data_IF_359695251597
#
_entry.id   IF_359695251597
#
_cell.length_a   1.000
_cell.length_b   1.000
_cell.length_c   1.000
_cell.angle_alpha   90.00
_cell.angle_beta   90.00
_cell.angle_gamma   90.00
#
_symmetry.space_group_name_H-M   'P 1'
#
loop_
_entity.id
_entity.type
_entity.pdbx_description
1 polymer ?
#
# COMPACT_ATOMS: atom_id res chain seq x y z
N UNK A 1 3.39 27.70 -23.89
CA UNK A 1 3.55 26.25 -23.75
C UNK A 1 4.40 25.47 -23.06
N UNK A 2 3.16 24.43 -22.12
CA UNK A 2 4.26 23.84 -21.41
C UNK A 2 4.19 22.54 -21.23
N UNK A 3 5.10 21.81 -21.61
CA UNK A 3 5.06 20.78 -22.18
C UNK A 3 5.25 19.83 -20.60
N UNK A 4 4.07 18.71 -20.48
CA UNK A 4 4.00 17.93 -18.90
C UNK A 4 5.02 17.08 -19.22
N UNK A 5 6.33 16.89 -18.77
CA UNK A 5 7.26 15.92 -18.63
C UNK A 5 6.72 14.76 -18.08
N UNK A 6 6.22 13.70 -18.77
CA UNK A 6 5.70 12.37 -18.18
C UNK A 6 6.71 11.52 -17.24
N UNK A 7 7.70 11.85 -17.22
CA UNK A 7 9.00 11.04 -16.46
C UNK A 7 8.48 10.37 -14.77
N UNK A 8 7.44 11.39 -14.59
CA UNK A 8 7.09 10.90 -13.04
C UNK A 8 5.92 10.01 -13.12
N UNK A 9 5.24 9.17 -14.37
CA UNK A 9 4.42 8.48 -14.65
C UNK A 9 4.60 6.92 -14.03
N UNK A 10 5.92 6.78 -13.93
CA UNK A 10 6.66 5.04 -13.72
C UNK A 10 7.55 5.47 -12.08
N UNK A 11 6.58 4.75 -11.30
CA UNK A 11 6.74 5.02 -10.12
C UNK A 11 7.76 3.49 -9.97
N UNK A 12 9.40 4.16 -10.21
CA UNK A 12 9.99 2.77 -9.91
C UNK A 12 10.31 2.79 -8.65
N UNK A 13 10.75 1.59 -7.56
CA UNK A 13 10.88 1.71 -6.46
C UNK A 13 12.62 1.77 -6.69
N UNK A 14 13.31 2.50 -6.08
CA UNK A 14 14.82 2.42 -5.88
C UNK A 14 14.98 0.93 -5.22
N UNK A 15 16.43 0.32 -6.27
CA UNK A 15 16.52 -1.19 -5.71
C UNK A 15 18.28 -0.69 -5.37
N UNK A 16 18.63 -1.59 -4.48
CA UNK A 16 19.93 -1.68 -3.56
C UNK A 16 20.92 -3.28 -3.76
N UNK A 17 21.98 -2.84 -4.99
CA UNK A 17 22.58 -3.77 -5.16
C UNK A 17 23.43 -4.41 -4.35
N UNK A 18 24.53 -2.96 -3.72
CA UNK A 18 25.42 -2.76 -2.42
C UNK A 18 25.06 -2.13 -1.35
N UNK A 19 25.85 -2.19 -0.29
CA UNK A 19 26.22 -1.33 0.66
C UNK A 19 27.70 -1.50 0.50
N UNK A 20 28.16 0.01 0.65
CA UNK A 20 29.62 0.57 0.64
C UNK A 20 30.17 -0.55 -0.55
N UNK A 21 31.10 -1.30 -0.01
CA UNK A 21 32.04 -2.11 -0.81
C UNK A 21 31.25 -3.81 -1.02
N UNK A 22 30.57 -3.81 -0.29
CA UNK A 22 29.77 -5.46 -0.02
C UNK A 22 28.75 -5.48 -0.60
N UNK A 23 29.17 -6.28 -1.90
CA UNK A 23 27.85 -6.50 -2.95
C UNK A 23 26.90 -7.98 -2.44
N UNK A 24 25.65 -7.57 -1.96
CA UNK A 24 24.50 -8.29 -1.37
C UNK A 24 24.08 -9.40 -2.47
N UNK A 25 23.99 -10.48 -1.30
CA UNK A 25 23.66 -12.05 -2.38
C UNK A 25 22.16 -11.85 -3.01
N UNK A 26 21.42 -10.85 -2.77
CA UNK A 26 20.35 -10.70 -2.94
C UNK A 26 20.04 -9.22 -2.96
N UNK A 27 19.09 -8.56 -4.22
CA UNK A 27 18.87 -7.62 -4.10
C UNK A 27 17.51 -6.83 -3.53
N UNK A 28 17.79 -6.19 -3.10
CA UNK A 28 17.08 -5.42 -1.85
C UNK A 28 16.22 -4.06 -2.19
N UNK A 29 14.96 -3.73 -2.07
CA UNK A 29 14.51 -2.61 -2.49
C UNK A 29 14.14 -1.81 -1.27
N UNK A 30 14.40 -0.26 -1.49
CA UNK A 30 14.18 0.68 -0.37
C UNK A 30 12.66 0.15 0.85
N UNK A 31 11.65 -0.66 0.03
CA UNK A 31 10.60 -0.79 0.84
C UNK A 31 11.13 -2.00 1.67
N UNK A 32 11.65 -2.91 1.07
CA UNK A 32 12.18 -4.03 1.80
C UNK A 32 12.54 -3.89 3.02
N UNK A 33 13.70 -3.22 3.47
CA UNK A 33 14.91 -2.61 4.01
C UNK A 33 13.88 -2.02 5.35
N UNK A 34 12.85 -0.75 4.56
CA UNK A 34 12.04 -0.86 6.02
C UNK A 34 11.06 -1.20 6.50
N UNK A 35 10.72 -2.17 5.61
CA UNK A 35 9.63 -3.75 6.54
C UNK A 35 10.56 -4.28 7.35
N UNK A 36 11.87 -4.71 6.96
CA UNK A 36 12.18 -5.65 7.61
C UNK A 36 12.79 -5.11 9.06
N UNK A 37 12.99 -3.58 9.07
CA UNK A 37 13.45 -2.80 10.28
C UNK A 37 12.65 -2.63 11.19
N UNK A 38 11.44 -2.39 10.03
CA UNK A 38 10.08 -2.25 11.35
C UNK A 38 9.64 -3.55 12.17
N UNK A 39 9.70 -4.36 10.87
CA UNK A 39 9.20 -5.87 12.05
C UNK A 39 10.32 -6.06 12.76
N UNK A 40 11.30 -6.27 12.43
CA UNK A 40 12.45 -6.23 13.59
C UNK A 40 12.48 -6.03 14.78
N UNK A 41 12.20 -4.52 15.03
CA UNK A 41 11.61 -3.26 16.30
C UNK A 41 10.81 -3.87 16.88
N UNK A 42 9.53 -4.47 15.59
CA UNK A 42 8.41 -5.03 16.57
C UNK A 42 8.37 -6.32 17.35
N UNK A 43 9.48 -7.04 16.49
CA UNK A 43 9.94 -8.24 17.25
C UNK A 43 10.89 -8.08 18.42
N UNK A 44 11.31 -7.06 18.69
CA UNK A 44 12.23 -7.10 19.65
C UNK A 44 11.07 -6.94 20.76
N UNK A 45 9.87 -5.48 20.63
CA UNK A 45 9.15 -5.53 21.54
C UNK A 45 8.57 -6.89 21.88
N UNK A 46 7.91 -7.54 21.09
CA UNK A 46 6.58 -8.55 20.98
C UNK A 46 7.46 -10.08 20.74
N UNK A 47 8.17 -10.30 20.45
CA UNK A 47 8.45 -11.46 20.12
C UNK A 47 8.67 -12.74 21.08
N UNK A 48 8.92 -12.14 22.49
CA UNK A 48 8.55 -13.35 23.34
C UNK A 48 7.31 -14.14 23.72
N UNK A 49 6.64 -12.73 23.24
CA UNK A 49 5.07 -13.73 23.08
C UNK A 49 4.28 -14.48 22.35
N UNK A 50 4.89 -14.26 21.17
CA UNK A 50 4.65 -15.18 19.85
C UNK A 50 5.19 -16.64 19.92
N UNK A 51 4.52 -17.38 20.35
CA UNK A 51 5.35 -18.96 20.64
C UNK A 51 4.92 -19.28 19.30
N UNK A 52 6.24 -19.58 18.57
CA UNK A 52 6.57 -20.04 17.11
C UNK A 52 7.19 -21.37 17.58
N UNK A 53 6.70 -22.74 17.28
CA UNK A 53 6.74 -24.15 17.62
C UNK A 53 8.40 -24.37 16.96
N UNK A 54 9.07 -24.03 15.89
CA UNK A 54 9.88 -23.90 14.92
C UNK A 54 10.79 -23.74 15.28
N UNK A 55 11.32 -22.87 15.85
CA UNK A 55 13.10 -22.15 16.40
C UNK A 55 13.05 -22.29 18.12
N UNK A 56 13.82 -23.11 18.40
CA UNK A 56 14.29 -23.01 19.90
C UNK A 56 15.43 -21.68 20.62
N UNK A 57 15.79 -21.01 19.32
CA UNK A 57 16.36 -20.30 19.59
C UNK A 57 15.64 -18.63 19.61
N UNK A 58 15.80 -17.91 20.47
CA UNK A 58 14.97 -17.23 20.77
C UNK A 58 15.24 -15.22 19.14
N UNK A 59 16.25 -15.35 19.45
CA UNK A 59 16.97 -14.48 18.21
C UNK A 59 17.28 -14.64 16.93
N UNK A 60 17.28 -16.28 16.46
CA UNK A 60 17.21 -16.73 15.17
C UNK A 60 15.71 -16.66 14.69
N UNK A 61 14.84 -16.84 15.61
CA UNK A 61 13.40 -16.85 15.98
C UNK A 61 12.89 -15.24 15.26
N UNK A 62 13.42 -14.46 15.75
CA UNK A 62 12.99 -13.21 15.69
C UNK A 62 13.18 -12.47 14.00
N UNK A 63 14.51 -13.04 13.84
CA UNK A 63 15.28 -12.73 12.61
C UNK A 63 14.54 -13.64 11.04
N UNK A 64 13.97 -14.87 11.42
CA UNK A 64 13.74 -15.39 10.83
C UNK A 64 12.02 -15.35 9.88
N UNK A 65 11.04 -15.26 11.26
CA UNK A 65 9.79 -13.98 11.14
C UNK A 65 9.87 -13.20 10.43
N UNK A 66 10.76 -12.02 11.18
CA UNK A 66 10.97 -10.84 10.69
C UNK A 66 11.12 -10.97 8.68
N UNK A 67 11.92 -11.52 8.87
CA UNK A 67 12.13 -11.74 6.56
C UNK A 67 10.63 -12.27 6.48
N UNK A 68 10.35 -13.36 6.64
CA UNK A 68 8.91 -13.68 6.00
C UNK A 68 8.14 -12.84 6.04
N UNK A 69 7.68 -12.33 6.95
CA UNK A 69 7.00 -11.20 6.95
C UNK A 69 7.58 -9.91 6.22
N UNK A 70 8.56 -9.49 5.71
CA UNK A 70 9.17 -8.37 5.24
C UNK A 70 8.91 -8.79 3.34
N UNK A 71 9.02 -10.44 3.25
CA UNK A 71 8.45 -11.12 1.77
C UNK A 71 7.01 -11.22 1.98
N UNK A 72 6.69 -11.38 2.45
CA UNK A 72 4.73 -11.33 2.53
C UNK A 72 4.83 -10.23 2.07
N UNK A 73 5.17 -8.95 2.49
CA UNK A 73 4.85 -7.40 2.55
C UNK A 73 5.54 -6.90 1.09
N UNK A 74 6.48 -7.54 0.84
CA UNK A 74 7.18 -7.26 -0.62
C UNK A 74 6.59 -8.06 -2.04
N UNK A 75 6.04 -9.17 -2.01
CA UNK A 75 5.84 -9.87 -3.36
C UNK A 75 4.75 -10.15 -3.00
N UNK A 76 3.78 -10.46 -2.36
CA UNK A 76 2.47 -10.42 -2.37
C UNK A 76 1.52 -9.78 -2.41
N UNK A 77 0.69 -9.34 -3.61
CA UNK A 77 0.00 -8.88 -4.08
C UNK A 77 -1.79 -9.17 -3.62
N UNK A 78 -2.32 -8.22 -2.35
CA UNK A 78 -3.34 -7.87 -1.65
C UNK A 78 -4.54 -7.41 -2.40
N UNK A 79 -5.58 -8.06 -3.28
CA UNK A 79 -6.86 -7.42 -4.17
C UNK A 79 -5.98 -6.56 -4.81
N UNK A 80 -4.61 -6.61 -5.73
CA UNK A 80 -4.47 -6.80 -6.71
C UNK A 80 -3.62 -4.93 -6.07
N UNK A 81 -3.13 -4.52 -5.22
CA UNK A 81 -2.88 -3.16 -4.19
C UNK A 81 -1.16 -4.24 -3.53
N UNK A 82 -0.25 -3.21 -3.06
CA UNK A 82 0.73 -3.35 -2.62
C UNK A 82 -0.16 -3.90 -1.04
N UNK A 83 0.43 -4.82 -0.03
CA UNK A 83 -0.15 -5.51 1.05
C UNK A 83 0.06 -4.12 2.36
N UNK A 84 0.82 -3.58 2.08
CA UNK A 84 0.33 -2.11 2.83
C UNK A 84 -0.60 -0.72 2.78
N UNK A 85 -0.56 -0.86 1.19
CA UNK A 85 -1.58 0.33 0.64
C UNK A 85 -3.04 -0.30 0.87
N UNK A 86 -3.19 -1.80 1.07
CA UNK A 86 -4.51 -2.84 1.40
C UNK A 86 -4.71 -2.77 3.01
N UNK A 87 -3.52 -3.02 3.59
CA UNK A 87 -3.65 -2.65 5.75
C UNK A 87 -4.39 -0.99 5.97
N UNK A 88 -3.69 0.10 5.08
CA UNK A 88 -4.10 1.14 5.06
C UNK A 88 -5.15 1.26 5.31
N UNK A 89 -5.78 0.96 4.09
CA UNK A 89 -7.38 1.02 3.45
C UNK A 89 -7.79 0.51 4.71
N UNK A 90 -7.77 -1.14 5.23
CA UNK A 90 -8.43 -1.83 6.17
C UNK A 90 -8.82 -1.59 7.41
N UNK A 91 -7.36 -0.72 7.90
CA UNK A 91 -7.84 0.13 8.97
C UNK A 91 -8.82 1.50 8.68
N UNK A 92 -8.33 2.31 7.67
CA UNK A 92 -9.07 3.29 7.75
C UNK A 92 -10.49 3.04 7.56
N UNK A 93 -11.21 2.04 6.85
CA UNK A 93 -12.19 1.25 6.68
C UNK A 93 -12.91 0.79 8.25
N UNK A 94 -12.16 0.27 9.32
CA UNK A 94 -12.75 -0.16 9.96
C UNK A 94 -12.75 1.19 11.41
N UNK A 95 -11.91 2.27 11.04
CA UNK A 95 -12.12 3.30 11.92
C UNK A 95 -13.00 4.26 11.39
N UNK A 96 -13.67 4.12 10.33
CA UNK A 96 -14.65 4.99 9.80
C UNK A 96 -15.85 4.91 10.73
N UNK A 97 -16.29 5.68 10.93
CA UNK A 97 -17.96 5.95 11.54
C UNK A 97 -18.54 5.20 10.59
N UNK A 98 -19.54 4.09 10.83
CA UNK A 98 -20.17 3.72 10.17
C UNK A 98 -21.26 3.87 10.50
N UNK A 99 -22.27 5.24 9.79
CA UNK A 99 -23.33 5.82 9.83
C UNK A 99 -24.37 4.83 8.69
N UNK A 100 -24.80 3.99 9.50
CA UNK A 100 -25.67 2.40 8.56
C UNK A 100 -27.12 3.37 8.90
N UNK A 101 -27.43 3.67 8.10
CA UNK A 101 -29.16 3.99 7.10
C UNK A 101 -29.91 2.71 7.14
N UNK A 102 -29.50 1.99 7.74
CA UNK A 102 -31.02 0.62 8.10
C UNK A 102 -31.93 1.22 8.45
N UNK A 103 -33.02 1.40 8.08
CA UNK A 103 -34.26 2.01 8.09
C UNK A 103 -34.51 2.79 8.94
N UNK A 104 -33.74 4.16 8.39
CA UNK A 104 -34.11 5.48 8.15
C UNK A 104 -34.47 6.11 7.13
N UNK A 105 -34.90 6.79 7.10
CA UNK A 105 -35.65 7.29 5.32
C UNK A 105 -33.89 8.29 5.30
N UNK A 106 -33.93 8.26 4.40
CA UNK A 106 -32.20 9.20 3.49
C UNK A 106 -33.25 10.20 2.94
N UNK A 107 -33.30 11.67 3.91
CA UNK A 107 -33.71 12.69 3.02
C UNK A 107 -32.57 13.31 2.00
N UNK A 108 -33.24 12.77 0.70
CA UNK A 108 -32.82 13.55 -0.35
C UNK A 108 -32.75 14.93 -0.05
N UNK A 109 -31.35 15.55 -0.09
CA UNK A 109 -31.70 17.09 -0.41
C UNK A 109 -31.34 17.69 -1.74
N UNK A 110 -32.56 17.79 -2.72
CA UNK A 110 -32.35 18.36 -3.82
C UNK A 110 -31.16 19.58 -3.99
N UNK A 111 -30.06 19.41 -4.46
CA UNK A 111 -29.54 20.79 -4.51
C UNK A 111 -29.49 20.93 -6.36
N UNK A 112 -29.85 22.40 -5.86
CA UNK A 112 -29.78 22.97 -7.21
C UNK A 112 -28.54 23.70 -8.02
N UNK A 113 -27.96 22.93 -8.42
CA UNK A 113 -26.54 23.40 -8.51
C UNK A 113 -26.81 24.58 -9.79
N UNK A 114 -26.05 25.41 -9.20
CA UNK A 114 -26.59 26.84 -9.54
C UNK A 114 -25.08 27.65 -10.89
N UNK A 115 -24.38 26.08 -11.36
CA UNK A 115 -23.28 26.53 -11.65
C UNK A 115 -23.38 26.10 -13.24
N UNK A 116 -22.84 26.78 -13.98
CA UNK A 116 -22.79 26.83 -15.87
C UNK A 116 -22.22 25.82 -16.54
N UNK A 117 -22.87 24.53 -16.52
CA UNK A 117 -22.54 23.14 -16.89
C UNK A 117 -22.37 23.36 -18.41
N UNK A 118 -21.16 22.97 -18.66
CA UNK A 118 -20.36 23.61 -19.86
C UNK A 118 -20.72 21.79 -20.71
N UNK A 119 -22.55 21.46 -21.36
CA UNK A 119 -22.67 20.48 -21.96
C UNK A 119 -21.20 20.55 -23.49
N UNK A 120 -20.89 19.24 -23.67
CA UNK A 120 -19.96 18.86 -24.56
C UNK A 120 -20.84 17.83 -25.73
N UNK A 121 -21.22 18.17 -26.47
CA UNK A 121 -22.06 17.19 -27.69
C UNK A 121 -20.40 16.87 -28.97
N UNK A 122 -21.04 15.28 -28.97
CA UNK A 122 -19.76 15.14 -30.05
C UNK A 122 -20.78 15.11 -31.28
N UNK A 123 -20.24 15.79 -32.10
CA UNK A 123 -20.65 15.84 -33.82
C UNK A 123 -19.68 14.65 -34.19
N UNK A 124 -20.69 14.00 -34.95
CA UNK A 124 -19.95 12.83 -35.67
C UNK A 124 -20.09 13.31 -37.15
N UNK A 125 -19.04 13.94 -37.83
CA UNK A 125 -19.03 14.27 -38.61
C UNK A 125 -19.78 13.37 -39.83
N UNK A 126 -20.62 13.27 -40.69
CA UNK A 126 -21.08 12.59 -41.93
C UNK A 126 -19.74 13.19 -42.87
N UNK A 127 -19.32 12.32 -43.58
CA UNK A 127 -18.76 12.19 -44.98
C UNK A 127 -19.36 12.42 -46.25
N UNK A 128 -19.37 13.82 -46.43
CA UNK A 128 -20.11 13.80 -48.28
C UNK A 128 -18.92 12.52 -49.06
#
# INVERSE_FOLDING_TARGET
>A
MNIKVFTKIWNVEKVLYKISDFNLPFVLTFSQIKYLLTTFMFMLMFGEKIPIPLLKNGVIKNIAVSIGIMMFLSNVKLDGKKPMSFLKSFFKYMFRGKSSCKGKPVKLKKYTWDETITVVRRLDHVSN
#
